data_IF_742154789929
#
_entry.id   IF_742154789929
#
_cell.length_a   1.000
_cell.length_b   1.000
_cell.length_c   1.000
_cell.angle_alpha   90.00
_cell.angle_beta   90.00
_cell.angle_gamma   90.00
#
_symmetry.space_group_name_H-M   'P 1'
#
loop_
_entity.id
_entity.type
_entity.pdbx_description
1 polymer ?
#
# COMPACT_ATOMS: atom_id res chain seq x y z
N UNK A 1 -26.12 -11.94 18.73
CA UNK A 1 -25.26 -12.69 17.07
C UNK A 1 -23.90 -11.28 17.25
N UNK A 2 -22.78 -11.33 18.16
CA UNK A 2 -21.70 -10.30 17.95
C UNK A 2 -21.36 -10.44 16.45
N UNK A 3 -21.77 -9.21 15.44
CA UNK A 3 -20.97 -8.99 14.74
C UNK A 3 -19.63 -8.90 14.22
N UNK A 4 -18.94 -9.43 14.44
CA UNK A 4 -17.32 -8.73 14.41
C UNK A 4 -17.41 -8.33 13.15
N UNK A 5 -16.64 -7.13 13.18
CA UNK A 5 -16.22 -6.37 11.78
C UNK A 5 -15.21 -6.99 11.01
N UNK A 6 -15.64 -7.35 10.03
CA UNK A 6 -14.58 -8.29 9.30
C UNK A 6 -13.41 -7.38 8.87
N UNK A 7 -12.14 -7.47 8.77
CA UNK A 7 -10.96 -6.54 8.12
C UNK A 7 -11.19 -7.09 6.58
N UNK A 8 -10.86 -6.02 6.05
CA UNK A 8 -11.24 -6.06 4.42
C UNK A 8 -9.92 -5.99 3.98
N UNK A 9 -9.12 -6.73 3.02
CA UNK A 9 -8.11 -5.88 1.66
C UNK A 9 -8.93 -4.84 0.92
N UNK A 10 -7.51 -4.22 0.51
CA UNK A 10 -8.28 -3.10 -0.26
C UNK A 10 -7.72 -2.55 -1.35
N UNK A 11 -6.25 -3.34 -1.32
CA UNK A 11 -5.25 -2.59 -2.41
C UNK A 11 -4.90 -4.16 -3.51
N UNK A 12 -4.77 -5.44 -2.85
CA UNK A 12 -4.24 -6.51 -3.10
C UNK A 12 -4.79 -6.90 -4.57
N UNK A 13 -4.35 -8.20 -5.62
CA UNK A 13 -4.96 -8.70 -6.35
C UNK A 13 -5.95 -9.59 -5.97
N UNK A 14 -5.71 -10.37 -5.13
CA UNK A 14 -7.10 -10.55 -4.19
C UNK A 14 -8.46 -9.61 -3.45
N UNK A 15 -8.97 -9.70 -4.54
CA UNK A 15 -10.68 -9.26 -4.31
C UNK A 15 -10.90 -8.51 -2.75
N UNK A 16 -10.83 -7.37 -3.03
CA UNK A 16 -12.20 -6.59 -2.48
C UNK A 16 -12.25 -4.92 -2.50
N UNK A 17 -13.50 -4.40 -2.50
CA UNK A 17 -13.46 -2.99 -3.15
C UNK A 17 -12.66 -2.45 -4.63
N UNK A 18 -12.09 -2.99 -5.33
CA UNK A 18 -12.35 -2.89 -6.75
C UNK A 18 -11.95 -1.29 -6.43
N UNK A 19 -10.76 -0.38 -5.86
CA UNK A 19 -10.05 1.09 -6.27
C UNK A 19 -9.67 0.53 -7.55
N UNK A 20 -9.76 1.82 -8.84
CA UNK A 20 -9.71 2.03 -10.22
C UNK A 20 -7.75 1.84 -10.40
N UNK A 21 -6.91 1.44 -11.23
CA UNK A 21 -5.86 1.86 -10.96
C UNK A 21 -5.31 3.27 -11.11
N UNK A 22 -6.25 4.54 -11.54
CA UNK A 22 -5.77 5.94 -11.08
C UNK A 22 -5.68 5.98 -9.86
N UNK A 23 -6.05 5.05 -8.87
CA UNK A 23 -6.13 5.38 -8.18
C UNK A 23 -4.43 5.54 -6.71
N UNK A 24 -4.12 4.68 -7.95
CA UNK A 24 -2.29 4.44 -7.47
C UNK A 24 -1.65 5.53 -8.24
N UNK A 25 -0.68 6.31 -7.25
CA UNK A 25 0.01 7.45 -7.63
C UNK A 25 1.07 7.37 -7.23
N UNK A 26 2.02 8.08 -7.83
CA UNK A 26 3.68 8.16 -7.01
C UNK A 26 4.35 9.10 -7.09
N UNK A 27 5.18 9.54 -6.31
CA UNK A 27 6.44 10.54 -6.44
C UNK A 27 7.06 10.55 -8.14
N UNK A 28 7.08 9.60 -8.61
CA UNK A 28 8.07 9.22 -9.90
C UNK A 28 7.97 7.65 -9.87
N UNK A 29 8.23 7.06 -11.39
CA UNK A 29 8.38 5.59 -11.10
C UNK A 29 9.60 5.39 -12.16
N UNK A 30 9.83 4.67 -12.28
CA UNK A 30 11.53 3.71 -13.10
C UNK A 30 10.69 3.39 -14.46
N UNK A 31 11.49 3.91 -15.65
CA UNK A 31 11.25 3.36 -16.86
C UNK A 31 12.34 3.19 -17.72
N UNK A 32 12.93 1.66 -17.87
CA UNK A 32 13.88 1.15 -18.38
C UNK A 32 14.20 2.05 -19.69
N UNK A 33 15.64 2.27 -20.60
CA UNK A 33 15.68 3.16 -21.42
C UNK A 33 15.79 1.73 -22.36
N UNK A 34 16.14 0.61 -21.82
CA UNK A 34 16.41 -0.19 -23.22
C UNK A 34 14.76 -0.94 -23.35
N UNK A 35 13.77 -0.97 -22.48
CA UNK A 35 12.31 -1.30 -22.99
C UNK A 35 11.46 -0.30 -23.30
N UNK A 36 11.11 -0.57 -24.85
CA UNK A 36 10.63 0.45 -25.16
C UNK A 36 8.50 0.43 -24.89
N UNK A 37 8.13 1.35 -24.40
CA UNK A 37 6.76 1.32 -23.53
C UNK A 37 6.76 0.81 -22.10
N UNK A 38 8.16 0.86 -21.41
CA UNK A 38 8.25 0.07 -20.31
C UNK A 38 6.85 0.58 -18.94
N UNK A 39 5.92 -0.52 -18.84
CA UNK A 39 5.03 -0.20 -18.09
C UNK A 39 4.93 -0.67 -16.41
N UNK A 40 6.51 -1.43 -16.42
CA UNK A 40 6.58 -2.88 -15.38
C UNK A 40 5.68 -2.27 -13.89
N UNK A 41 7.25 -0.64 -13.68
CA UNK A 41 7.30 0.14 -12.45
C UNK A 41 6.05 0.86 -12.44
N UNK A 42 5.26 1.04 -13.14
CA UNK A 42 3.92 1.95 -12.98
C UNK A 42 3.16 1.96 -11.78
N UNK A 43 2.78 3.19 -10.83
CA UNK A 43 2.41 2.96 -9.58
C UNK A 43 1.09 1.80 -9.36
N UNK A 44 0.71 1.49 -10.48
CA UNK A 44 -0.88 0.78 -9.94
C UNK A 44 -0.79 -0.93 -10.56
N UNK A 45 0.74 -1.12 -10.78
CA UNK A 45 1.26 -2.32 -10.72
C UNK A 45 1.75 -2.69 -9.28
N UNK A 46 1.60 -2.08 -7.98
CA UNK A 46 2.07 -2.04 -7.17
C UNK A 46 1.34 -2.71 -6.00
N UNK A 47 0.27 -3.98 -6.89
CA UNK A 47 -0.65 -4.30 -6.34
C UNK A 47 -0.36 -5.41 -5.36
N UNK A 48 -0.57 -5.64 -4.07
CA UNK A 48 0.34 -7.27 -3.45
C UNK A 48 -0.47 -8.74 -4.21
N UNK A 49 0.89 -9.69 -4.28
CA UNK A 49 0.77 -10.32 -5.11
C UNK A 49 0.28 -10.20 -6.68
N UNK A 50 0.34 -9.03 -7.07
CA UNK A 50 0.74 -8.37 -8.68
C UNK A 50 2.12 -9.03 -9.37
N UNK A 51 2.32 -9.08 -10.19
CA UNK A 51 3.53 -9.80 -11.13
C UNK A 51 4.28 -8.40 -11.54
N UNK A 52 4.12 -7.69 -11.17
CA UNK A 52 5.92 -6.53 -11.52
C UNK A 52 5.24 -5.95 -10.04
N UNK A 53 5.87 -4.23 -9.60
CA UNK A 53 5.72 -3.78 -8.56
C UNK A 53 5.86 -2.24 -8.98
N UNK A 54 5.76 -0.96 -7.83
CA UNK A 54 6.17 0.34 -8.24
C UNK A 54 7.76 -0.14 -8.01
N UNK A 55 8.18 0.75 -8.19
CA UNK A 55 9.55 1.53 -8.29
C UNK A 55 10.07 3.10 -8.73
N UNK A 56 10.83 3.78 -7.78
CA UNK A 56 11.08 4.89 -7.75
C UNK A 56 11.85 5.05 -9.11
N UNK A 57 11.82 5.96 -9.52
CA UNK A 57 12.80 6.60 -10.79
C UNK A 57 14.36 6.78 -9.96
N UNK A 58 14.52 6.94 -9.24
CA UNK A 58 15.84 7.45 -8.75
C UNK A 58 15.71 6.53 -6.98
N UNK A 59 16.98 6.06 -6.76
CA UNK A 59 17.27 5.37 -5.88
C UNK A 59 17.84 6.67 -4.03
N UNK A 60 18.06 7.68 -4.58
CA UNK A 60 18.84 8.70 -3.50
C UNK A 60 17.82 9.41 -3.03
N UNK A 61 16.52 10.06 -3.69
CA UNK A 61 15.43 10.51 -3.22
C UNK A 61 14.69 10.20 -2.00
N UNK A 62 14.63 10.80 -0.54
CA UNK A 62 14.33 10.52 0.20
C UNK A 62 12.84 10.47 0.59
N UNK A 63 12.23 11.70 -0.31
CA UNK A 63 10.99 11.98 -0.40
C UNK A 63 10.12 11.16 -1.54
N UNK A 64 10.57 10.31 -2.00
CA UNK A 64 9.81 9.10 -2.84
C UNK A 64 8.85 8.61 -2.42
N UNK A 65 7.43 8.05 -2.95
CA UNK A 65 6.37 8.07 -2.14
C UNK A 65 5.28 6.78 -3.01
N UNK A 66 5.09 5.76 -2.86
CA UNK A 66 3.92 5.63 -3.73
C UNK A 66 2.41 5.96 -2.59
N UNK A 67 1.71 6.54 -3.47
CA UNK A 67 0.70 6.93 -2.97
C UNK A 67 -1.39 6.59 -3.51
N UNK A 68 -1.80 5.74 -1.82
CA UNK A 68 -3.05 5.03 -2.39
C UNK A 68 -4.54 6.08 -2.27
N UNK A 69 -5.15 6.20 -3.30
CA UNK A 69 -6.59 7.06 -2.86
C UNK A 69 -7.62 5.88 -2.44
N UNK A 70 -7.93 5.57 -1.34
CA UNK A 70 -8.82 5.08 -0.94
C UNK A 70 -10.18 4.77 -1.54
N UNK A 71 -10.82 5.94 -2.08
CA UNK A 71 -11.80 6.61 -2.35
C UNK A 71 -12.31 7.20 -1.41
N UNK A 72 -13.05 7.07 -0.48
CA UNK A 72 -13.07 7.71 0.98
C UNK A 72 -12.50 7.17 2.02
N UNK A 73 -12.64 8.16 3.30
CA UNK A 73 -11.95 7.76 4.47
C UNK A 73 -12.35 6.77 4.73
N UNK A 74 -11.50 5.73 5.34
CA UNK A 74 -11.83 4.42 6.09
C UNK A 74 -10.72 4.54 7.34
N UNK A 75 -11.42 3.22 8.21
CA UNK A 75 -10.45 2.96 8.94
C UNK A 75 -8.87 1.91 8.62
N UNK A 76 -7.67 2.25 9.02
CA UNK A 76 -6.70 1.29 8.35
C UNK A 76 -6.56 0.67 9.29
N UNK A 77 -6.37 -0.44 9.33
CA UNK A 77 -5.98 -1.51 10.24
C UNK A 77 -5.00 -2.15 10.39
N UNK A 78 -4.13 -2.21 9.31
CA UNK A 78 -3.08 -2.97 8.90
C UNK A 78 -2.71 -2.41 7.58
N UNK A 79 -1.19 -2.63 7.33
CA UNK A 79 -0.36 -2.69 6.26
C UNK A 79 0.02 -3.96 6.11
N UNK A 80 0.23 -4.51 4.72
CA UNK A 80 1.81 -4.89 3.75
C UNK A 80 2.05 -4.61 2.81
N UNK A 81 3.12 -5.70 2.57
CA UNK A 81 4.35 -5.12 1.68
C UNK A 81 5.07 -6.66 1.09
N UNK A 82 5.42 -6.45 -0.35
CA UNK A 82 5.60 -7.45 -0.67
C UNK A 82 6.96 -6.98 -1.86
N UNK A 83 7.78 -7.42 -2.06
CA UNK A 83 8.88 -6.92 -2.79
C UNK A 83 8.46 -7.11 -4.62
N UNK A 84 9.32 -6.87 -5.46
CA UNK A 84 9.16 -7.19 -6.99
C UNK A 84 8.43 -8.21 -7.28
N UNK A 85 7.85 -8.49 -8.16
CA UNK A 85 7.31 -10.30 -8.30
C UNK A 85 8.03 -11.08 -9.49
N UNK A 86 8.96 -10.28 -10.19
CA UNK A 86 10.15 -10.71 -10.80
C UNK A 86 11.03 -10.64 -10.69
N UNK A 87 12.28 -9.32 -10.30
CA UNK A 87 13.35 -9.54 -9.88
C UNK A 87 13.71 -9.21 -8.77
N UNK A 88 14.84 -9.36 -8.03
CA UNK A 88 15.41 -9.29 -6.59
C UNK A 88 15.56 -8.18 -6.11
N UNK A 89 14.33 -7.49 -6.11
CA UNK A 89 14.62 -6.20 -5.55
C UNK A 89 13.20 -5.78 -4.64
N UNK A 90 13.44 -4.76 -3.73
CA UNK A 90 12.80 -4.80 -2.57
C UNK A 90 12.71 -3.72 -1.69
N UNK A 91 12.05 -3.24 -0.80
CA UNK A 91 11.96 -2.18 -0.18
C UNK A 91 12.35 -2.67 1.46
N UNK A 92 13.12 -2.95 2.02
CA UNK A 92 14.05 -3.52 3.33
C UNK A 92 13.41 -2.66 4.64
N UNK A 93 12.74 -1.45 4.46
CA UNK A 93 12.37 -0.26 5.70
C UNK A 93 11.41 0.40 5.15
N UNK A 94 10.28 1.16 5.67
CA UNK A 94 9.86 2.11 5.60
C UNK A 94 8.93 2.96 6.18
N UNK A 95 8.54 4.52 5.81
CA UNK A 95 7.53 5.23 7.19
C UNK A 95 6.09 5.07 5.84
N UNK A 96 4.93 5.35 6.87
CA UNK A 96 3.77 5.32 6.43
C UNK A 96 3.30 6.87 6.77
N UNK A 97 2.75 7.91 5.63
CA UNK A 97 2.05 9.28 5.89
C UNK A 97 0.94 8.68 5.59
N UNK A 98 -0.67 9.31 6.34
CA UNK A 98 -1.82 9.26 5.82
C UNK A 98 -2.53 10.77 5.39
N UNK A 99 -3.43 10.68 4.93
CA UNK A 99 -3.88 12.53 5.25
C UNK A 99 -5.66 11.84 4.91
N UNK A 100 -6.86 13.04 4.84
CA UNK A 100 -8.03 13.26 4.62
C UNK A 100 -7.79 14.20 3.40
N UNK A 101 -7.33 15.06 3.11
CA UNK A 101 -7.32 15.99 2.66
C UNK A 101 -6.42 16.48 1.39
N UNK A 102 -5.55 15.68 1.73
CA UNK A 102 -4.09 16.35 0.32
C UNK A 102 -3.15 16.92 1.38
N UNK A 103 -3.60 17.79 1.58
CA UNK A 103 -2.78 18.74 2.28
C UNK A 103 -2.10 19.17 3.06
N UNK A 104 -2.50 17.70 4.38
CA UNK A 104 -1.76 17.72 6.01
C UNK A 104 -1.68 16.62 6.16
N UNK A 105 -0.22 16.13 5.84
CA UNK A 105 0.12 14.62 5.78
C UNK A 105 0.79 14.47 7.47
N UNK A 106 0.30 13.04 7.78
CA UNK A 106 1.01 12.84 9.11
C UNK A 106 1.42 11.38 9.01
N UNK A 107 2.44 11.30 9.57
CA UNK A 107 3.58 10.24 9.64
C UNK A 107 3.14 9.07 10.72
N UNK A 108 2.46 7.66 10.68
CA UNK A 108 2.40 6.93 11.64
C UNK A 108 3.17 6.54 12.51
N UNK A 109 2.74 7.79 13.99
CA UNK A 109 3.28 7.25 15.20
C UNK A 109 3.39 5.74 15.83
N UNK A 110 4.16 5.33 16.50
CA UNK A 110 3.72 3.91 17.75
C UNK A 110 5.13 4.70 18.68
N UNK A 111 4.46 4.25 19.97
CA UNK A 111 4.65 4.30 21.23
C UNK A 111 5.04 5.88 21.65
N UNK A 112 4.60 7.01 21.30
CA UNK A 112 5.42 8.26 20.87
C UNK A 112 6.22 8.79 20.11
N UNK A 113 6.59 7.97 19.19
CA UNK A 113 7.77 8.32 17.87
C UNK A 113 7.00 8.05 16.70
N UNK A 114 7.97 8.16 15.78
CA UNK A 114 7.47 8.26 14.39
C UNK A 114 7.63 6.86 14.29
N UNK A 115 6.85 6.01 13.14
CA UNK A 115 7.09 4.66 12.81
C UNK A 115 7.95 4.63 11.73
N UNK A 116 9.52 3.60 11.65
CA UNK A 116 9.81 2.85 11.10
C UNK A 116 9.63 1.08 11.00
N UNK A 117 8.83 0.89 9.49
CA UNK A 117 8.12 -0.35 9.92
C UNK A 117 8.96 -0.88 9.00
N UNK A 118 9.65 -2.72 9.59
CA UNK A 118 10.73 -3.45 8.77
C UNK A 118 9.73 -3.80 7.17
N UNK A 119 10.14 -3.77 6.61
CA UNK A 119 9.88 -4.43 5.26
C UNK A 119 10.16 -5.73 5.50
N UNK A 120 10.37 -5.97 3.56
CA UNK A 120 11.10 -7.44 2.68
C UNK A 120 12.38 -7.21 2.94
N UNK A 121 12.40 -9.02 3.52
CA UNK A 121 13.99 -9.43 3.32
C UNK A 121 14.23 -10.20 2.13
N UNK A 122 13.09 -10.35 1.06
CA UNK A 122 13.19 -11.13 -0.19
C UNK A 122 12.11 -10.51 -1.04
N UNK A 123 12.06 -10.95 -2.15
CA UNK A 123 10.69 -10.74 -2.95
C UNK A 123 9.21 -10.65 -3.10
N UNK A 124 9.22 -12.05 -2.52
CA UNK A 124 7.32 -12.66 -2.77
C UNK A 124 7.29 -12.80 -1.35
N UNK A 125 7.67 -12.90 -0.07
CA UNK A 125 7.11 -13.05 1.00
C UNK A 125 6.43 -11.85 1.56
N UNK A 126 4.91 -12.07 1.66
CA UNK A 126 4.30 -10.70 2.29
C UNK A 126 4.70 -10.52 3.59
N UNK A 127 5.23 -9.09 4.16
CA UNK A 127 5.26 -8.61 5.46
C UNK A 127 4.07 -7.81 5.81
N UNK A 128 3.21 -8.36 6.82
CA UNK A 128 2.47 -7.59 7.31
C UNK A 128 2.79 -7.10 8.68
N UNK A 129 2.29 -5.75 8.90
CA UNK A 129 2.06 -4.84 10.22
C UNK A 129 0.51 -4.56 10.32
N UNK A 130 0.38 -5.20 12.07
CA UNK A 130 -1.09 -4.88 12.21
C UNK A 130 -0.81 -3.08 13.12
N UNK A 131 -1.54 -2.24 12.76
CA UNK A 131 -1.07 -1.05 13.55
C UNK A 131 -1.96 -1.06 14.70
N UNK A 132 -0.79 -0.67 15.77
CA UNK A 132 -1.26 -0.87 17.40
C UNK A 132 -2.76 0.36 17.34
N UNK A 133 -2.40 1.33 16.57
CA UNK A 133 -3.77 2.71 16.71
C UNK A 133 -4.10 2.53 15.52
N UNK A 134 -5.27 2.23 15.24
CA UNK A 134 -5.93 2.70 13.40
C UNK A 134 -5.59 3.88 13.49
N UNK A 135 -5.91 4.02 11.77
CA UNK A 135 -5.80 5.56 11.24
C UNK A 135 -7.07 5.61 10.90
N UNK A 136 -7.77 6.82 10.71
CA UNK A 136 -8.88 7.31 9.98
C UNK A 136 -8.48 7.89 8.32
N UNK A 137 -8.09 8.12 7.38
CA UNK A 137 -7.65 8.48 6.38
C UNK A 137 -8.17 8.02 4.75
N UNK A 138 -8.21 8.98 4.12
CA UNK A 138 -8.76 8.52 2.62
C UNK A 138 -7.39 8.13 1.88
N UNK A 139 -6.39 9.18 2.15
CA UNK A 139 -4.71 8.82 1.10
C UNK A 139 -3.91 8.03 2.15
N UNK A 140 -3.04 7.38 1.91
CA UNK A 140 -2.04 6.58 2.53
C UNK A 140 -0.67 6.64 1.20
N UNK A 141 0.36 7.15 2.06
CA UNK A 141 1.67 7.15 1.30
C UNK A 141 2.61 6.08 2.01
N UNK A 142 3.44 5.44 0.82
CA UNK A 142 4.47 4.12 1.57
C UNK A 142 5.64 5.04 1.01
N UNK A 143 6.57 5.13 1.74
CA UNK A 143 7.66 5.81 1.59
C UNK A 143 8.62 4.89 2.73
N UNK A 144 9.56 4.82 0.84
CA UNK A 144 10.89 3.55 1.64
C UNK A 144 11.89 4.46 2.05
N UNK A 145 12.37 3.87 3.13
CA UNK A 145 13.67 4.44 3.90
C UNK A 145 15.24 4.03 3.41
N UNK A 146 14.73 2.13 3.49
CA UNK A 146 15.79 1.22 3.07
C UNK A 146 15.40 0.24 2.22
N UNK A 147 16.47 -0.26 1.22
CA UNK A 147 15.84 -0.90 0.13
C UNK A 147 17.30 -2.10 -0.04
N UNK A 148 16.97 -3.46 -0.70
CA UNK A 148 17.86 -4.30 -1.45
C UNK A 148 17.74 -4.06 -3.13
N UNK A 149 18.91 -3.95 -3.39
CA UNK A 149 18.97 -3.87 -5.35
C UNK A 149 18.20 -2.37 -5.67
N UNK A 150 17.27 -2.24 -5.07
CA UNK A 150 15.94 -1.27 -5.75
C UNK A 150 14.83 -0.77 -4.84
N UNK A 151 14.28 0.02 -4.85
CA UNK A 151 13.22 0.71 -3.78
C UNK A 151 12.05 0.39 -4.54
N UNK A 152 11.71 -1.04 -4.40
CA UNK A 152 10.91 -1.28 -5.23
C UNK A 152 9.68 -2.30 -4.80
N UNK A 153 8.11 -1.51 -4.44
CA UNK A 153 7.11 -2.25 -3.48
C UNK A 153 5.66 -3.06 -4.52
N UNK A 154 5.18 -3.78 -4.13
CA UNK A 154 3.57 -4.26 -4.04
C UNK A 154 3.19 -3.78 -2.46
N UNK A 155 2.12 -3.68 -2.51
CA UNK A 155 1.37 -2.97 -0.90
C UNK A 155 0.24 -3.77 -0.98
N UNK A 156 -0.67 -3.62 0.52
CA UNK A 156 -1.70 -3.63 0.38
C UNK A 156 -2.39 -3.52 1.64
N UNK A 157 -3.28 -2.48 1.89
CA UNK A 157 -4.39 -1.64 2.83
C UNK A 157 -5.07 -2.49 3.64
N UNK A 158 -5.41 -2.56 5.06
CA UNK A 158 -6.65 -3.57 5.33
C UNK A 158 -6.90 -2.55 5.54
N UNK A 159 -8.49 -2.14 5.87
CA UNK A 159 -9.14 -1.49 6.40
C UNK A 159 -10.62 -2.66 7.04
N UNK A 160 -10.88 -1.97 8.30
CA UNK A 160 -11.95 -2.33 8.90
C UNK A 160 -13.49 -2.13 7.97
N UNK A 161 -13.90 -3.25 7.61
CA UNK A 161 -15.35 -3.28 6.82
C UNK A 161 -16.38 -3.13 7.50
N UNK A 162 -16.97 -2.05 7.71
CA UNK A 162 -18.62 -1.72 7.61
C UNK A 162 -19.49 -2.86 6.89
N UNK A 163 -19.91 -4.00 7.58
CA UNK A 163 -21.11 -4.41 6.38
C UNK A 163 -22.72 -3.59 5.90
N UNK A 164 -22.03 -2.29 5.06
CA UNK A 164 -23.16 -1.67 4.60
C UNK A 164 -23.41 -1.81 2.86
N UNK A 165 -24.56 -2.60 3.24
CA UNK A 165 -25.10 -2.79 1.96
C UNK A 165 -25.57 -4.35 1.32
N UNK A 166 -25.45 -5.57 2.18
CA UNK A 166 -26.01 -6.50 1.80
C UNK A 166 -27.30 -6.62 2.64
N UNK A 167 -28.25 -6.59 1.47
CA UNK A 167 -30.22 -6.50 1.52
C UNK A 167 -29.83 -7.97 1.50
N UNK A 168 -30.26 -8.48 3.20
CA UNK A 168 -30.68 -9.71 3.60
C UNK A 168 -32.25 -9.98 3.05
N UNK A 169 -32.44 -10.01 1.72
CA UNK A 169 -33.40 -10.61 1.49
C UNK A 169 -33.59 -11.82 2.20
N UNK A 170 -34.39 -11.87 3.85
CA UNK A 170 -35.07 -13.54 3.86
C UNK A 170 -36.62 -13.26 3.42
N UNK A 171 -36.39 -14.85 2.16
CA UNK A 171 -37.53 -15.08 2.08
C UNK A 171 -38.32 -16.08 3.36
N UNK A 172 -39.42 -15.56 4.12
CA UNK A 172 -40.30 -16.32 4.59
C UNK A 172 -40.53 -17.96 4.18
#
# INVERSE_FOLDING_TARGET
LWLGCLEQSLVGKERNLGIPDSSYTASSHYISPEVKNDARYEPHNAKLNGSNGWATKTLVDPDDYLQIDLGTPRIITAVATQGNGFYDEWVTSYKVNHTSNLKNWTTYPENHFLKIFDGNTDRYTVVRHNLKKTITARYIRFIPVSYHTYKTMRVNVYVNGQLQGMHLTFWK
#
